data_IF_932802304498
#
_entry.id   IF_932802304498
#
_cell.length_a   1.000
_cell.length_b   1.000
_cell.length_c   1.000
_cell.angle_alpha   90.00
_cell.angle_beta   90.00
_cell.angle_gamma   90.00
#
_symmetry.space_group_name_H-M   'P 1'
#
loop_
_entity.id
_entity.type
_entity.pdbx_description
1 polymer ?
#
# COMPACT_ATOMS: atom_id res chain seq x y z
N UNK A 1 -0.02 -27.48 7.15
CA UNK A 1 0.21 -26.34 6.52
C UNK A 1 1.04 -27.13 4.82
N UNK A 2 0.49 -26.79 3.61
CA UNK A 2 0.96 -27.58 2.43
C UNK A 2 1.71 -27.06 1.91
N UNK A 3 2.56 -27.72 1.39
CA UNK A 3 4.10 -27.35 0.71
C UNK A 3 4.58 -26.01 -0.47
N UNK A 4 2.52 -25.93 -0.85
CA UNK A 4 2.31 -25.21 -1.58
C UNK A 4 2.41 -23.80 -1.06
N UNK A 5 1.56 -23.63 0.21
CA UNK A 5 1.79 -22.14 0.59
C UNK A 5 2.99 -21.53 1.33
N UNK A 6 3.82 -22.45 0.95
CA UNK A 6 5.97 -21.99 2.14
C UNK A 6 5.79 -21.57 0.29
N UNK A 7 6.12 -22.16 -0.47
CA UNK A 7 6.61 -21.66 -2.01
C UNK A 7 6.35 -20.61 -2.09
N UNK A 8 5.01 -20.32 -2.25
CA UNK A 8 4.23 -18.50 -2.09
C UNK A 8 4.90 -17.93 -1.18
N UNK A 9 4.95 -17.56 -0.02
CA UNK A 9 5.43 -17.46 1.27
C UNK A 9 6.86 -16.84 0.60
N UNK A 10 7.70 -17.65 0.41
CA UNK A 10 9.27 -17.57 0.69
C UNK A 10 9.18 -16.43 -0.94
N UNK A 11 8.68 -17.16 -2.16
CA UNK A 11 8.46 -16.28 -3.21
C UNK A 11 8.20 -14.35 -3.01
N UNK A 12 7.02 -14.31 -2.05
CA UNK A 12 6.40 -12.82 -2.04
C UNK A 12 7.03 -12.17 -1.23
N UNK A 13 7.74 -12.72 0.18
CA UNK A 13 9.05 -12.34 1.14
C UNK A 13 10.32 -11.66 0.46
N UNK A 14 10.62 -12.46 -0.69
CA UNK A 14 12.14 -12.05 -1.55
C UNK A 14 11.65 -10.82 -2.24
N UNK A 15 10.53 -11.18 -2.78
CA UNK A 15 10.40 -10.12 -4.44
C UNK A 15 9.65 -8.79 -3.48
N UNK A 16 9.28 -8.71 -1.97
CA UNK A 16 9.06 -7.54 -0.94
C UNK A 16 10.93 -7.14 -0.91
N UNK A 17 11.11 -8.10 -0.53
CA UNK A 17 12.55 -7.62 -0.10
C UNK A 17 13.59 -7.04 -1.24
N UNK A 18 13.52 -7.88 -2.19
CA UNK A 18 14.00 -6.57 -3.09
C UNK A 18 13.52 -5.09 -3.83
N UNK A 19 11.67 -5.33 -3.78
CA UNK A 19 11.71 -4.41 -4.35
C UNK A 19 11.72 -3.27 -3.12
N UNK A 20 11.83 -3.39 -1.92
CA UNK A 20 11.62 -2.40 -1.06
C UNK A 20 13.49 -1.90 -0.67
N UNK A 21 14.20 -2.58 -1.42
CA UNK A 21 15.85 -2.33 -1.35
C UNK A 21 15.89 -1.77 -2.17
N UNK A 22 15.32 -1.80 -3.55
CA UNK A 22 15.58 -1.38 -4.74
C UNK A 22 15.20 0.16 -4.51
N UNK A 23 13.69 0.07 -3.86
CA UNK A 23 13.15 1.54 -3.38
C UNK A 23 14.17 2.71 -2.43
N UNK A 24 14.84 1.87 -1.46
CA UNK A 24 15.37 2.35 -0.68
C UNK A 24 17.16 2.73 -1.71
N UNK A 25 17.62 2.65 -2.50
CA UNK A 25 18.16 2.59 -3.23
C UNK A 25 17.87 3.73 -4.01
N UNK A 26 17.28 3.90 -4.65
CA UNK A 26 16.76 5.02 -5.70
C UNK A 26 16.40 6.11 -4.50
N UNK A 27 16.10 5.92 -3.37
CA UNK A 27 15.74 7.26 -2.60
C UNK A 27 17.60 8.05 -2.33
N UNK A 28 18.14 7.59 -2.25
CA UNK A 28 19.67 7.95 -1.27
C UNK A 28 20.04 8.97 -2.87
N UNK A 29 19.31 8.93 -3.97
CA UNK A 29 19.98 9.97 -5.02
C UNK A 29 18.82 11.07 -5.30
N UNK A 30 17.87 11.16 -4.40
CA UNK A 30 16.93 12.42 -4.83
C UNK A 30 16.06 12.42 -3.65
N UNK A 31 16.36 13.99 -2.99
CA UNK A 31 16.12 14.38 -1.62
C UNK A 31 15.19 15.08 -1.51
N UNK A 32 13.83 15.27 -2.89
CA UNK A 32 12.35 15.01 -2.05
C UNK A 32 12.14 13.90 -2.07
N UNK A 33 11.89 12.84 -2.56
CA UNK A 33 11.71 11.65 -2.73
C UNK A 33 11.71 11.04 -1.53
N UNK A 34 13.18 11.51 -0.80
CA UNK A 34 13.62 10.96 0.73
C UNK A 34 12.24 11.42 1.81
N UNK A 35 11.49 12.40 1.86
CA UNK A 35 10.64 12.78 2.62
C UNK A 35 9.50 11.62 2.60
N UNK A 36 8.92 11.45 1.39
CA UNK A 36 7.43 10.44 1.40
C UNK A 36 7.79 9.25 1.51
N UNK A 37 8.85 8.58 1.10
CA UNK A 37 9.07 7.61 0.78
C UNK A 37 10.05 6.98 1.62
N UNK A 38 10.67 7.44 2.50
CA UNK A 38 12.02 7.01 3.75
C UNK A 38 10.88 6.27 4.98
N UNK A 39 9.52 6.90 4.77
CA UNK A 39 8.86 6.40 6.13
C UNK A 39 8.01 5.07 5.95
N UNK A 40 8.23 4.66 4.83
CA UNK A 40 7.39 3.24 3.90
C UNK A 40 8.42 1.96 4.40
N UNK A 41 7.95 1.26 4.83
CA UNK A 41 8.09 0.02 5.21
C UNK A 41 8.45 -1.02 4.66
N UNK A 42 7.19 -0.78 3.51
CA UNK A 42 7.55 -2.58 3.17
C UNK A 42 6.72 -2.20 1.66
N UNK A 43 7.24 -2.77 -0.07
CA UNK A 43 6.99 -2.62 -0.85
C UNK A 43 6.84 -4.07 -1.41
N UNK A 44 5.39 -3.72 -2.53
CA UNK A 44 4.51 -4.67 -2.47
C UNK A 44 3.86 -4.89 -4.37
N UNK A 45 4.09 -5.77 -5.11
CA UNK A 45 3.56 -5.75 -6.06
C UNK A 45 2.20 -6.80 -6.44
N UNK A 46 1.21 -5.86 -6.65
CA UNK A 46 -0.39 -6.16 -6.49
C UNK A 46 -0.79 -6.31 -7.99
N UNK A 47 -1.82 -7.00 -7.86
CA UNK A 47 -2.91 -7.22 -8.83
C UNK A 47 -4.00 -5.60 -7.89
N UNK A 48 -4.30 -4.78 -8.86
CA UNK A 48 -5.31 -4.02 -8.77
C UNK A 48 -6.35 -3.32 -8.97
N UNK A 49 -7.56 -3.16 -9.00
CA UNK A 49 -8.69 -2.66 -9.56
C UNK A 49 -10.29 -2.28 -9.16
N UNK A 50 -11.57 -2.15 -10.33
CA UNK A 50 -12.32 -2.37 -9.70
C UNK A 50 -12.88 -3.46 -9.45
N UNK A 51 -13.76 -3.55 -8.43
CA UNK A 51 -14.13 -4.60 -7.90
C UNK A 51 -15.14 -5.62 -9.24
N UNK A 52 -14.68 -6.52 -9.43
CA UNK A 52 -15.12 -7.46 -10.34
C UNK A 52 -14.72 -6.93 -11.84
N UNK A 53 -13.69 -6.32 -12.07
CA UNK A 53 -13.39 -5.77 -12.86
C UNK A 53 -11.71 -6.32 -13.42
N UNK A 54 -11.71 -6.45 -14.69
CA UNK A 54 -9.96 -6.84 -14.80
C UNK A 54 -8.74 -5.55 -14.01
N UNK A 55 -7.92 -6.37 -13.31
CA UNK A 55 -6.77 -5.70 -12.39
C UNK A 55 -5.52 -5.68 -13.12
N UNK A 56 -4.98 -4.55 -12.76
CA UNK A 56 -3.67 -4.49 -13.21
C UNK A 56 -2.49 -4.29 -12.06
N UNK A 57 -1.30 -4.67 -12.44
CA UNK A 57 -0.15 -4.80 -11.62
C UNK A 57 -0.10 -3.36 -11.33
N UNK A 58 0.37 -3.03 -10.11
CA UNK A 58 0.62 -2.06 -9.25
C UNK A 58 2.00 -1.99 -8.44
N UNK A 59 2.43 -0.87 -8.17
CA UNK A 59 3.00 -0.92 -6.21
C UNK A 59 2.13 -0.56 -5.43
N UNK A 60 2.42 -1.12 -4.27
CA UNK A 60 1.53 -1.14 -3.09
C UNK A 60 2.88 -0.84 -2.15
N UNK A 61 2.80 0.24 -1.38
CA UNK A 61 3.55 0.39 -0.32
C UNK A 61 2.35 0.57 0.96
N UNK A 62 3.02 -0.44 2.14
CA UNK A 62 2.72 -0.59 3.45
C UNK A 62 3.15 0.70 4.31
N UNK A 63 2.93 1.15 5.03
CA UNK A 63 3.40 2.30 6.12
C UNK A 63 2.60 1.92 7.57
N UNK A 64 3.44 1.60 8.31
CA UNK A 64 3.55 1.50 9.36
C UNK A 64 3.06 2.73 10.82
N UNK A 65 3.54 4.09 9.67
CA UNK A 65 3.24 5.32 10.78
C UNK A 65 2.07 6.09 9.68
N UNK A 66 1.39 5.30 9.05
CA UNK A 66 0.12 5.80 8.46
C UNK A 66 -0.95 4.87 8.84
N UNK A 67 -1.84 6.05 9.25
CA UNK A 67 -3.56 5.44 9.80
C UNK A 67 -4.63 5.25 8.26
N UNK A 68 -4.08 6.00 7.47
CA UNK A 68 -5.31 6.00 6.23
C UNK A 68 -4.81 5.79 4.80
N UNK A 69 -5.26 5.18 4.02
CA UNK A 69 -4.91 4.84 2.90
C UNK A 69 -5.33 5.36 2.04
N UNK A 70 -4.06 5.55 0.61
CA UNK A 70 -3.48 6.78 0.02
C UNK A 70 -3.56 5.81 -1.21
N UNK A 71 -4.22 6.85 -2.24
CA UNK A 71 -4.23 6.12 -4.22
C UNK A 71 -3.39 7.54 -4.91
N UNK A 72 -2.58 7.80 -5.36
CA UNK A 72 -2.19 8.73 -6.83
C UNK A 72 -3.45 8.53 -7.27
N UNK A 73 -3.69 9.98 -7.76
CA UNK A 73 -4.73 10.51 -8.95
C UNK A 73 -4.47 10.10 -10.22
N UNK A 74 -2.94 9.90 -10.52
CA UNK A 74 -2.68 8.66 -11.75
C UNK A 74 -2.93 7.04 -11.72
N UNK A 75 -2.98 6.47 -10.36
CA UNK A 75 -3.35 5.43 -9.92
C UNK A 75 -4.76 4.98 -10.26
N UNK A 76 -5.39 5.97 -10.16
CA UNK A 76 -7.22 6.27 -10.00
C UNK A 76 -7.11 6.10 -11.40
N UNK A 77 -6.86 7.25 -12.25
CA UNK A 77 -6.70 7.42 -13.19
C UNK A 77 -6.95 5.83 -14.31
N UNK A 78 -5.55 5.54 -13.72
CA UNK A 78 -5.24 4.08 -15.14
C UNK A 78 -6.11 2.89 -14.24
N UNK A 79 -6.31 2.87 -13.17
CA UNK A 79 -7.31 1.53 -12.55
C UNK A 79 -8.64 2.12 -13.44
N UNK A 80 -9.20 3.07 -13.45
CA UNK A 80 -10.67 3.19 -14.15
C UNK A 80 -11.57 2.80 -12.83
N UNK A 81 -11.34 3.27 -11.97
CA UNK A 81 -12.28 2.59 -10.71
C UNK A 81 -13.36 4.00 -10.43
N UNK A 82 -14.05 4.10 -10.17
CA UNK A 82 -14.99 5.41 -9.83
C UNK A 82 -14.90 6.04 -8.27
N UNK A 83 -15.48 7.12 -8.56
CA UNK A 83 -14.53 7.65 -7.04
C UNK A 83 -16.30 8.40 -6.58
N UNK A 84 -16.19 8.85 -5.30
CA UNK A 84 -17.10 9.49 -4.60
C UNK A 84 -16.44 10.82 -4.07
N UNK A 85 -16.68 11.73 -4.27
CA UNK A 85 -16.30 13.07 -4.13
C UNK A 85 -16.37 13.05 -2.13
N UNK A 86 -14.78 13.82 -2.40
CA UNK A 86 -14.94 13.83 -0.73
C UNK A 86 -14.80 15.55 -0.36
N UNK A 87 -16.11 15.56 0.85
CA UNK A 87 -16.30 16.72 1.60
C UNK A 87 -15.99 17.28 2.46
N UNK A 88 -14.63 16.40 3.12
CA UNK A 88 -14.01 16.30 4.43
C UNK A 88 -13.10 17.21 4.33
N UNK A 89 -12.45 17.34 5.55
CA UNK A 89 -11.52 18.21 6.06
C UNK A 89 -10.13 18.11 5.31
N UNK A 90 -9.11 18.34 5.45
CA UNK A 90 -7.73 17.49 4.53
C UNK A 90 -7.45 16.16 5.87
N UNK A 91 -6.43 15.36 5.32
CA UNK A 91 -6.13 14.18 5.93
C UNK A 91 -4.82 14.43 6.10
N UNK A 92 -4.21 13.10 6.88
CA UNK A 92 -2.75 13.40 6.62
C UNK A 92 -2.30 11.90 6.07
N UNK A 93 -1.53 12.75 5.09
CA UNK A 93 -0.48 11.63 3.84
C UNK A 93 1.19 11.87 4.54
N UNK A 94 1.38 10.40 4.09
CA UNK A 94 3.12 10.27 4.68
C UNK A 94 3.46 11.29 3.99
N UNK A 95 4.78 12.21 4.77
CA UNK A 95 6.21 12.68 4.69
C UNK A 95 5.78 14.19 3.55
N UNK A 96 4.12 14.09 3.52
CA UNK A 96 3.66 15.29 3.48
C UNK A 96 2.88 16.15 4.25
N UNK A 97 1.81 18.18 4.26
CA UNK A 97 1.48 18.41 4.92
C UNK A 97 -0.01 17.51 4.38
N UNK A 98 -0.59 17.86 5.62
CA UNK A 98 -2.15 17.42 5.05
C UNK A 98 -2.69 17.93 3.86
N UNK A 99 -3.06 16.78 3.13
CA UNK A 99 -3.58 16.84 1.64
C UNK A 99 -5.60 16.90 1.82
N UNK A 100 -6.25 17.97 0.67
CA UNK A 100 -7.61 17.26 0.65
C UNK A 100 -7.80 16.26 -0.49
N UNK A 101 -8.81 15.47 -0.44
CA UNK A 101 -8.79 14.24 -1.31
C UNK A 101 -9.78 14.61 -2.16
N UNK A 102 -9.25 14.23 -3.40
CA UNK A 102 -10.05 14.61 -4.59
C UNK A 102 -11.62 13.83 -4.24
N UNK A 103 -11.60 12.24 -4.11
CA UNK A 103 -12.58 11.70 -3.44
C UNK A 103 -11.97 9.99 -2.57
N UNK A 104 -13.19 9.42 -2.80
CA UNK A 104 -12.48 7.86 -1.80
C UNK A 104 -12.75 7.21 -3.19
N UNK A 105 -12.35 5.61 -3.49
CA UNK A 105 -12.46 4.73 -4.30
C UNK A 105 -12.25 3.67 -3.14
N UNK A 106 -13.47 2.45 -3.79
CA UNK A 106 -13.27 1.00 -3.57
C UNK A 106 -12.16 0.40 -4.22
N UNK A 107 -11.16 0.09 -4.05
CA UNK A 107 -10.31 -0.93 -5.25
C UNK A 107 -10.26 -2.63 -4.37
N UNK A 108 -10.45 -3.34 -4.86
CA UNK A 108 -10.30 -4.74 -4.94
C UNK A 108 -9.01 -5.03 -5.70
N UNK A 109 -8.15 -5.75 -4.82
CA UNK A 109 -6.60 -5.55 -4.64
C UNK A 109 -6.09 -7.38 -4.15
N UNK A 110 -5.07 -7.94 -5.04
CA UNK A 110 -4.49 -9.39 -4.26
C UNK A 110 -2.61 -9.16 -4.28
N UNK A 111 -2.04 -9.69 -3.55
CA UNK A 111 -0.48 -9.81 -3.81
C UNK A 111 -0.46 -10.61 -4.50
N UNK A 112 0.64 -10.12 -5.67
CA UNK A 112 0.93 -10.85 -7.06
C UNK A 112 1.45 -12.72 -6.40
N UNK A 113 0.94 -13.57 -7.39
CA UNK A 113 1.20 -14.81 -6.97
C UNK A 113 0.55 -15.20 -5.76
N UNK A 114 -0.81 -14.26 -5.32
CA UNK A 114 -1.55 -14.60 -4.25
C UNK A 114 -2.96 -14.51 -4.77
N UNK A 115 -3.63 -15.27 -4.18
CA UNK A 115 -5.34 -15.98 -4.86
C UNK A 115 -6.19 -15.11 -4.10
N UNK A 116 -6.05 -14.86 -2.76
CA UNK A 116 -7.22 -13.93 -1.71
C UNK A 116 -7.38 -12.55 -1.90
N UNK A 117 -8.32 -12.22 -2.33
CA UNK A 117 -8.35 -10.89 -2.94
C UNK A 117 -9.16 -10.20 -1.45
N UNK A 118 -8.66 -8.69 -1.93
CA UNK A 118 -8.80 -7.64 -0.06
C UNK A 118 -9.96 -6.66 -1.12
N UNK A 119 -10.57 -5.89 -0.18
CA UNK A 119 -11.41 -4.83 -0.70
C UNK A 119 -10.86 -3.69 0.04
N UNK A 120 -10.18 -2.57 -0.38
CA UNK A 120 -10.06 -0.95 0.76
C UNK A 120 -11.00 -0.35 0.24
N UNK A 121 -11.08 0.87 0.57
CA UNK A 121 -11.31 2.02 0.33
C UNK A 121 -10.30 3.28 0.39
N UNK A 122 -9.82 3.73 -0.65
CA UNK A 122 -8.39 4.50 -0.85
C UNK A 122 -8.61 6.07 -0.96
N UNK A 123 -8.21 7.21 -0.29
CA UNK A 123 -8.42 8.19 -0.46
C UNK A 123 -7.90 8.69 -1.51
N UNK A 124 -8.41 9.13 -2.57
CA UNK A 124 -7.50 9.53 -3.83
C UNK A 124 -6.91 10.98 -3.38
N UNK A 125 -5.80 10.84 -4.08
CA UNK A 125 -4.69 12.13 -3.59
C UNK A 125 -3.49 12.81 -4.60
N UNK A 126 -3.68 14.26 -4.60
CA UNK A 126 -3.07 14.87 -6.03
C UNK A 126 -1.31 15.07 -5.22
N UNK A 127 -0.66 14.72 -5.99
CA UNK A 127 0.77 15.29 -5.61
C UNK A 127 1.57 13.80 -5.04
N UNK A 128 1.78 12.85 -4.82
CA UNK A 128 1.84 12.08 -4.42
C UNK A 128 2.89 10.80 -5.04
N UNK A 129 4.05 10.67 -4.71
CA UNK A 129 4.98 9.58 -6.00
C UNK A 129 4.65 8.18 -5.61
N UNK A 130 3.46 7.44 -5.43
CA UNK A 130 3.34 6.56 -5.36
C UNK A 130 1.69 5.83 -5.88
N UNK A 131 1.71 4.78 -6.34
CA UNK A 131 0.30 4.20 -6.66
C UNK A 131 -0.63 3.68 -5.58
N UNK A 132 -0.05 3.44 -4.43
CA UNK A 132 -1.54 2.81 -3.37
C UNK A 132 -0.23 3.22 -2.11
N UNK A 133 -1.16 3.20 -1.00
CA UNK A 133 -0.46 2.62 -0.25
C UNK A 133 -1.74 2.44 1.37
N UNK A 134 -1.25 1.59 2.24
CA UNK A 134 -2.17 0.98 2.85
C UNK A 134 -1.63 0.99 4.47
N UNK A 135 -2.33 1.52 5.38
CA UNK A 135 -1.98 2.11 6.91
C UNK A 135 -2.52 0.78 7.50
N UNK A 136 -1.96 1.24 8.68
CA UNK A 136 -2.01 -0.44 9.62
C UNK A 136 -3.68 -0.69 10.54
N UNK A 137 -4.05 0.11 10.11
CA UNK A 137 -5.78 -0.05 10.22
C UNK A 137 -6.17 -0.97 9.52
N UNK A 138 -6.12 -0.95 8.21
CA UNK A 138 -6.28 -1.57 7.31
C UNK A 138 -5.29 -3.21 6.68
N UNK A 139 -4.06 -2.94 7.61
CA UNK A 139 -3.51 -4.25 7.77
C UNK A 139 -3.65 -5.17 8.34
N UNK A 140 -4.11 -4.30 9.43
CA UNK A 140 -4.76 -5.75 10.68
C UNK A 140 -6.06 -5.75 10.18
N UNK A 141 -6.96 -5.02 9.72
CA UNK A 141 -7.90 -5.59 9.22
C UNK A 141 -8.45 -6.76 8.38
N UNK A 142 -7.59 -6.58 6.89
CA UNK A 142 -7.28 -7.70 6.20
C UNK A 142 -6.14 -8.81 6.95
N UNK A 143 -5.99 -8.89 8.06
CA UNK A 143 -4.73 -9.62 8.79
C UNK A 143 -3.50 -9.88 7.94
N UNK A 144 -3.12 -8.91 7.38
CA UNK A 144 -1.72 -8.89 6.29
C UNK A 144 -0.15 -9.89 7.15
N UNK A 145 -0.53 -9.69 8.27
CA UNK A 145 0.30 -10.15 9.38
C UNK A 145 0.46 -11.89 9.32
N UNK A 146 -0.81 -12.25 8.88
CA UNK A 146 -0.62 -13.94 8.64
C UNK A 146 -0.27 -14.26 7.33
N UNK A 147 0.10 -13.41 6.33
CA UNK A 147 0.45 -13.42 4.80
C UNK A 147 2.29 -13.54 4.75
N UNK A 148 2.52 -12.52 5.53
CA UNK A 148 3.78 -12.25 5.51
C UNK A 148 4.50 -11.76 6.92
N UNK A 149 5.61 -12.52 7.96
CA UNK A 149 5.74 -12.58 9.31
C UNK A 149 6.28 -11.24 9.65
N UNK A 150 7.20 -10.89 8.34
CA UNK A 150 8.07 -8.98 8.56
C UNK A 150 7.06 -8.16 8.88
N UNK A 151 5.92 -8.08 8.32
CA UNK A 151 4.64 -7.39 8.87
C UNK A 151 4.13 -7.78 10.49
N UNK A 152 4.11 -8.98 10.60
CA UNK A 152 3.56 -9.23 12.09
C UNK A 152 4.38 -8.75 12.81
N UNK A 153 5.66 -8.52 13.06
CA UNK A 153 7.18 -8.21 13.52
C UNK A 153 6.63 -6.70 13.27
N UNK A 154 6.80 -6.17 12.15
CA UNK A 154 6.39 -4.79 12.36
C UNK A 154 5.46 -4.02 13.02
N UNK A 155 4.01 -4.54 13.00
CA UNK A 155 2.99 -4.08 13.43
C UNK A 155 3.32 -4.15 14.64
N UNK A 156 4.06 -5.70 15.49
CA UNK A 156 4.56 -5.35 16.65
C UNK A 156 4.90 -4.06 17.27
N UNK A 157 6.02 -3.69 16.30
CA UNK A 157 7.16 -2.62 17.16
C UNK A 157 6.38 -1.79 17.21
N UNK A 158 5.47 -1.02 15.95
CA UNK A 158 5.04 0.32 16.00
C UNK A 158 4.06 0.12 16.78
N UNK A 159 3.10 -0.29 17.35
CA UNK A 159 2.12 -0.01 18.27
C UNK A 159 3.02 0.26 20.04
N UNK A 160 3.72 -0.70 20.08
CA UNK A 160 4.90 -0.13 21.41
C UNK A 160 5.35 1.25 21.54
N UNK A 161 5.09 1.86 20.36
CA UNK A 161 6.34 3.19 20.22
C UNK A 161 5.47 4.06 20.41
N UNK A 162 3.81 4.11 20.45
CA UNK A 162 2.98 5.12 20.25
C UNK A 162 2.44 5.51 22.36
#
# INVERSE_FOLDING_TARGET
MSWTAFVHNNELSKGREELTESLNSALSHDSQLLKELDQCDFVYDVMAGPPGKKQLRRCMMLSFHADTNIMSKEAYLKLGTSIEPYLGAPIPVLGLQDRKPVGTAEVQWSFCGRSKPYRTTFYVVEEVEYDLLIGRPSMRQHELYRVDPAIAERLRDSYRRQ
#
